data_IF_465227346248
#
_entry.id   IF_465227346248
#
_cell.length_a   1.000
_cell.length_b   1.000
_cell.length_c   1.000
_cell.angle_alpha   90.00
_cell.angle_beta   90.00
_cell.angle_gamma   90.00
#
_symmetry.space_group_name_H-M   'P 1'
#
loop_
_entity.id
_entity.type
_entity.pdbx_description
1 polymer ?
#
# COMPACT_ATOMS: atom_id res chain seq x y z
N UNK A 1 17.50 -1.98 -6.75
CA UNK A 1 17.03 -2.22 -5.38
C UNK A 1 15.93 -2.77 -5.58
N UNK A 2 15.08 -4.11 -4.72
CA UNK A 2 13.77 -4.46 -5.67
C UNK A 2 12.78 -4.12 -4.75
N UNK A 3 11.61 -3.64 -5.31
CA UNK A 3 10.80 -2.98 -4.25
C UNK A 3 9.66 -4.06 -4.64
N UNK A 4 8.49 -3.83 -3.77
CA UNK A 4 6.79 -5.01 -3.86
C UNK A 4 6.03 -4.06 -3.28
N UNK A 5 5.19 -3.60 -4.29
CA UNK A 5 4.18 -3.18 -3.85
C UNK A 5 3.12 -3.97 -2.81
N UNK A 6 2.74 -3.94 -2.13
CA UNK A 6 1.55 -4.74 -1.36
C UNK A 6 0.49 -3.51 -0.89
N UNK A 7 -0.66 -4.37 -1.28
CA UNK A 7 -2.08 -3.46 -0.79
C UNK A 7 -2.62 -4.29 0.77
N UNK A 8 -3.23 -3.50 1.31
CA UNK A 8 -3.93 -3.31 2.36
C UNK A 8 -5.10 -3.49 2.30
N UNK A 9 -6.33 -4.41 2.78
CA UNK A 9 -7.73 -4.50 2.48
C UNK A 9 -8.13 -5.00 3.94
N UNK A 10 -9.54 -4.95 3.66
CA UNK A 10 -10.02 -5.15 5.16
C UNK A 10 -10.61 -6.77 5.06
N UNK A 11 -10.58 -7.73 5.86
CA UNK A 11 -10.66 -8.87 5.74
C UNK A 11 -11.99 -9.46 5.57
N UNK A 12 -13.05 -8.29 6.17
CA UNK A 12 -14.33 -8.58 5.27
C UNK A 12 -14.62 -7.63 4.62
N UNK A 13 -14.89 -8.34 3.01
CA UNK A 13 -15.05 -7.48 1.90
C UNK A 13 -15.70 -5.87 1.94
N UNK A 14 -16.13 -5.81 2.86
CA UNK A 14 -16.53 -4.45 3.13
C UNK A 14 -14.91 -3.63 2.97
N UNK A 15 -14.94 -2.81 1.79
CA UNK A 15 -13.98 -1.49 1.76
C UNK A 15 -13.47 -0.80 2.44
N UNK A 16 -12.16 -0.43 2.84
CA UNK A 16 -11.92 1.07 3.29
C UNK A 16 -12.94 1.99 3.14
N UNK A 17 -12.94 2.80 3.65
CA UNK A 17 -13.34 4.40 3.49
C UNK A 17 -12.39 4.86 3.21
N UNK A 18 -12.47 6.52 3.08
CA UNK A 18 -11.36 7.01 2.70
C UNK A 18 -10.60 7.41 4.35
N UNK A 19 -11.82 8.01 5.10
CA UNK A 19 -11.63 8.18 6.47
C UNK A 19 -10.28 6.91 7.29
N UNK A 20 -10.80 6.00 6.95
CA UNK A 20 -9.93 4.75 7.49
C UNK A 20 -8.51 4.39 7.00
N UNK A 21 -9.22 4.44 5.59
CA UNK A 21 -7.64 4.44 4.53
C UNK A 21 -6.60 5.27 4.91
N UNK A 22 -6.84 6.66 4.93
CA UNK A 22 -5.90 8.03 5.67
C UNK A 22 -5.80 7.35 6.97
N UNK A 23 -6.27 7.30 8.31
CA UNK A 23 -5.53 6.45 9.11
C UNK A 23 -4.42 5.35 9.14
N UNK A 24 -5.12 4.25 8.50
CA UNK A 24 -3.89 3.37 8.46
C UNK A 24 -3.05 3.49 7.60
N UNK A 25 -3.61 4.88 6.11
CA UNK A 25 -1.90 4.64 5.67
C UNK A 25 -0.96 5.70 6.24
N UNK A 26 -1.23 6.09 7.54
CA UNK A 26 -0.18 6.95 8.37
C UNK A 26 0.32 6.24 9.05
N UNK A 27 -0.49 5.05 9.69
CA UNK A 27 0.29 3.83 10.95
C UNK A 27 0.96 2.93 10.04
N UNK A 28 0.81 2.67 8.68
CA UNK A 28 1.85 1.94 7.78
C UNK A 28 2.90 3.13 7.58
N UNK A 29 2.62 4.44 7.32
CA UNK A 29 3.99 4.90 7.03
C UNK A 29 5.42 5.05 8.49
N UNK A 30 4.52 5.25 9.82
CA UNK A 30 5.41 4.61 10.87
C UNK A 30 5.93 3.35 10.77
N UNK A 31 5.54 2.54 9.92
CA UNK A 31 6.32 1.20 9.68
C UNK A 31 7.74 1.22 9.44
N UNK A 32 8.93 0.63 9.63
CA UNK A 32 10.72 0.46 9.50
C UNK A 32 10.19 -0.16 8.26
N UNK A 33 9.42 -1.14 7.96
CA UNK A 33 9.50 -2.00 6.68
C UNK A 33 8.66 -1.23 5.23
N UNK A 34 7.86 -0.16 5.90
CA UNK A 34 7.36 0.76 4.82
C UNK A 34 8.09 1.96 4.51
N UNK A 35 8.91 1.99 3.14
CA UNK A 35 9.63 2.79 2.20
C UNK A 35 8.45 4.09 1.85
N UNK A 36 7.18 3.80 0.94
CA UNK A 36 5.95 4.94 0.86
C UNK A 36 4.61 4.01 0.62
N UNK A 37 3.57 4.58 0.71
CA UNK A 37 2.31 4.70 1.64
C UNK A 37 1.54 5.57 0.60
N UNK A 38 0.47 4.97 -0.10
CA UNK A 38 -0.22 5.94 -0.96
C UNK A 38 -1.71 4.91 -1.43
N UNK A 39 -2.75 6.30 -1.12
CA UNK A 39 -3.95 5.38 -1.66
C UNK A 39 -4.36 5.66 -2.93
N UNK A 40 -4.58 4.51 -3.87
CA UNK A 40 -4.69 4.49 -5.35
C UNK A 40 -6.35 5.03 -5.35
N UNK A 41 -6.19 5.71 -6.36
CA UNK A 41 -7.45 6.24 -7.50
C UNK A 41 -7.15 5.56 -8.55
N UNK A 42 -7.10 4.08 -8.88
CA UNK A 42 -6.96 3.74 -10.19
C UNK A 42 -7.88 3.30 -11.31
N UNK A 43 -8.88 4.00 -11.17
CA UNK A 43 -10.36 3.89 -12.19
C UNK A 43 -10.90 2.55 -12.26
N UNK A 44 -10.78 1.25 -11.49
CA UNK A 44 -10.93 0.50 -11.65
C UNK A 44 -12.54 0.13 -11.07
N UNK A 45 -13.24 -0.25 -12.35
CA UNK A 45 -14.67 0.02 -12.31
C UNK A 45 -15.33 -1.06 -11.08
N UNK A 46 -14.72 -1.82 -10.48
CA UNK A 46 -14.76 -2.75 -9.86
C UNK A 46 -14.88 -2.40 -7.97
N UNK A 47 -13.81 -1.49 -8.38
CA UNK A 47 -13.75 -0.60 -6.74
C UNK A 47 -13.91 0.81 -7.09
N UNK A 48 -15.23 1.16 -7.32
CA UNK A 48 -15.15 2.49 -8.07
C UNK A 48 -16.01 3.10 -6.60
N UNK A 49 -14.80 4.24 -6.21
CA UNK A 49 -15.48 5.28 -5.05
C UNK A 49 -14.50 4.20 -3.51
N UNK A 50 -14.34 3.24 -3.95
CA UNK A 50 -12.91 2.79 -2.88
C UNK A 50 -11.47 2.51 -3.38
N UNK A 51 -11.37 3.31 -1.89
CA UNK A 51 -9.56 3.68 -1.50
C UNK A 51 -9.03 2.38 -1.29
N UNK A 52 -7.98 2.19 -2.33
CA UNK A 52 -6.69 0.96 -2.23
C UNK A 52 -5.76 1.93 -1.76
N UNK A 53 -5.51 1.06 -0.24
CA UNK A 53 -4.18 1.70 0.41
C UNK A 53 -3.12 0.35 0.04
N UNK A 54 -2.30 1.13 -0.24
CA UNK A 54 -1.13 0.59 -1.07
C UNK A 54 0.63 0.81 -0.73
N UNK A 55 1.04 0.29 -0.28
CA UNK A 55 2.48 0.66 0.57
C UNK A 55 3.80 -0.39 -0.23
N UNK A 56 4.80 0.54 -0.38
CA UNK A 56 6.04 -0.18 -1.21
C UNK A 56 6.90 -0.95 0.05
N UNK A 57 7.75 -1.97 -0.09
CA UNK A 57 8.69 -2.66 0.87
C UNK A 57 9.95 -3.32 -0.29
N UNK A 58 10.40 -3.52 0.57
CA UNK A 58 12.20 -4.24 -0.02
C UNK A 58 11.50 -5.54 0.22
N UNK A 59 11.66 -5.69 -1.42
CA UNK A 59 11.83 -7.66 -1.76
C UNK A 59 11.66 -7.90 -3.11
N UNK A 60 12.20 -9.59 -3.29
CA UNK A 60 12.25 -10.23 -4.73
C UNK A 60 10.91 -10.66 -5.48
N UNK A 61 9.95 -10.90 -4.42
CA UNK A 61 8.66 -11.64 -4.55
C UNK A 61 7.74 -11.00 -3.56
N UNK A 62 6.23 -10.83 -4.11
CA UNK A 62 5.32 -10.05 -3.10
C UNK A 62 5.08 -10.99 -1.58
N UNK A 63 4.95 -12.53 -2.67
CA UNK A 63 5.02 -13.39 -1.30
C UNK A 63 5.60 -13.32 -0.22
N UNK A 64 6.71 -13.37 -0.16
CA UNK A 64 8.02 -13.17 0.62
C UNK A 64 7.89 -11.41 1.18
N UNK A 65 7.78 -10.60 0.84
CA UNK A 65 7.37 -9.37 1.37
C UNK A 65 6.02 -9.62 2.16
N UNK A 66 5.47 -10.10 2.33
CA UNK A 66 3.77 -9.97 2.42
C UNK A 66 4.27 -10.87 3.62
N UNK A 67 4.90 -11.95 4.12
CA UNK A 67 5.61 -12.81 4.97
C UNK A 67 6.32 -11.68 6.04
N UNK A 68 7.53 -11.16 5.28
CA UNK A 68 8.04 -10.08 6.12
C UNK A 68 7.41 -9.12 6.75
N UNK A 69 6.33 -8.54 6.27
CA UNK A 69 5.58 -7.39 7.01
C UNK A 69 4.03 -7.86 8.16
N UNK A 70 4.01 -9.32 7.65
CA UNK A 70 3.00 -9.48 8.06
C UNK A 70 2.56 -9.52 10.22
N UNK A 71 3.65 -9.62 10.39
CA UNK A 71 3.97 -9.25 12.13
C UNK A 71 3.33 -8.25 12.20
N UNK A 72 3.92 -7.17 11.38
CA UNK A 72 3.75 -5.29 11.53
C UNK A 72 2.26 -5.47 11.39
N UNK A 73 1.53 -5.49 10.64
CA UNK A 73 0.34 -6.06 9.77
C UNK A 73 -0.97 -6.42 10.80
N UNK A 74 -0.51 -7.24 11.63
CA UNK A 74 -1.41 -8.27 12.63
C UNK A 74 -1.07 -6.93 14.05
N UNK A 75 0.07 -6.51 14.29
CA UNK A 75 0.01 -5.57 15.28
C UNK A 75 -0.62 -3.93 14.88
N UNK A 76 -0.90 -3.81 13.56
CA UNK A 76 -1.86 -2.50 13.22
C UNK A 76 -3.32 -2.92 13.59
N UNK A 77 -3.87 -4.25 12.93
CA UNK A 77 -5.17 -4.84 13.52
C UNK A 77 -5.36 -4.65 14.82
N UNK A 78 -4.69 -5.09 15.53
CA UNK A 78 -4.88 -4.97 17.21
C UNK A 78 -5.03 -3.15 17.42
N UNK A 79 -4.17 -2.85 17.17
CA UNK A 79 -4.16 -1.27 17.47
C UNK A 79 -5.59 -0.76 16.93
N UNK A 80 -5.43 -0.87 15.90
CA UNK A 80 -6.42 0.02 14.62
C UNK A 80 -8.20 -0.20 15.07
N UNK A 81 -8.10 -1.46 15.92
CA UNK A 81 -8.97 -2.79 16.27
C UNK A 81 -10.21 -2.30 14.98
N UNK A 82 -9.42 -3.11 13.45
CA UNK A 82 -9.67 -3.10 12.27
C UNK A 82 -9.29 -4.45 11.37
N UNK A 83 -9.98 -5.21 10.95
CA UNK A 83 -9.59 -6.42 10.58
C UNK A 83 -8.88 -6.27 9.45
N UNK A 84 -7.65 -6.65 9.23
CA UNK A 84 -6.89 -6.23 7.82
C UNK A 84 -6.42 -8.02 7.40
N UNK A 85 -6.01 -7.49 5.73
CA UNK A 85 -5.55 -8.80 5.21
C UNK A 85 -4.59 -7.86 3.95
N UNK A 86 -3.67 -8.06 3.82
CA UNK A 86 -2.17 -7.92 2.63
C UNK A 86 -2.93 -8.61 1.28
N UNK A 87 -3.34 -8.11 0.66
CA UNK A 87 -3.86 -8.35 -0.89
C UNK A 87 -2.16 -8.19 -1.63
N UNK A 88 -2.12 -9.22 -2.41
CA UNK A 88 -0.59 -8.98 -3.28
C UNK A 88 -1.16 -9.71 -5.12
N UNK A 89 -1.11 -8.48 -5.60
CA UNK A 89 -1.17 -8.64 -7.26
C UNK A 89 -0.21 -9.84 -7.34
N UNK A 90 0.21 -11.20 -8.10
CA UNK A 90 1.03 -12.12 -8.73
C UNK A 90 0.65 -11.47 -9.95
N UNK A 91 -0.34 -10.40 -10.90
CA UNK A 91 -0.12 -10.92 -12.00
C UNK A 91 0.37 -9.36 -12.61
N UNK A 92 0.52 -8.46 -11.93
CA UNK A 92 1.41 -7.45 -12.33
C UNK A 92 1.19 -6.38 -10.95
N UNK A 93 2.62 -5.95 -10.48
CA UNK A 93 2.84 -5.05 -9.67
C UNK A 93 2.72 -3.86 -9.97
N UNK A 94 3.19 -3.22 -9.80
CA UNK A 94 3.82 -1.78 -10.47
C UNK A 94 3.08 -0.54 -11.07
N UNK A 95 1.94 -0.22 -10.22
CA UNK A 95 1.06 0.89 -10.95
C UNK A 95 1.31 1.76 -9.71
N UNK A 96 2.75 1.65 -9.58
CA UNK A 96 3.17 3.21 -8.43
C UNK A 96 3.08 4.38 -9.29
N UNK A 97 1.82 5.29 -8.74
CA UNK A 97 2.08 6.77 -9.35
C UNK A 97 3.08 7.30 -9.47
N UNK A 98 3.02 8.20 -10.92
CA UNK A 98 4.66 8.52 -11.25
C UNK A 98 5.39 9.24 -10.35
N UNK A 99 4.61 10.22 -9.67
CA UNK A 99 5.61 11.17 -8.85
C UNK A 99 6.23 10.17 -7.59
N UNK A 100 5.24 9.06 -6.91
CA UNK A 100 5.75 8.24 -6.28
C UNK A 100 6.89 7.86 -6.91
N UNK A 101 6.77 6.72 -7.93
CA UNK A 101 7.95 6.06 -8.43
C UNK A 101 9.19 6.95 -8.95
N UNK A 102 9.16 8.43 -8.99
CA UNK A 102 10.02 8.98 -9.53
C UNK A 102 11.07 9.61 -7.51
N UNK A 103 10.23 9.44 -6.68
CA UNK A 103 10.54 9.59 -5.78
C UNK A 103 11.31 8.41 -5.18
N UNK A 104 10.77 7.62 -5.11
CA UNK A 104 11.54 6.27 -4.91
C UNK A 104 12.68 5.85 -5.96
N UNK A 105 12.96 6.36 -6.79
CA UNK A 105 13.75 5.93 -7.98
C UNK A 105 13.01 4.58 -8.40
N UNK A 106 12.40 4.42 -8.48
CA UNK A 106 12.30 2.98 -9.40
C UNK A 106 11.04 3.04 -10.73
N UNK A 107 11.39 2.22 -11.74
CA UNK A 107 10.87 1.96 -13.06
C UNK A 107 9.90 1.37 -12.84
N UNK A 108 8.76 2.15 -12.92
CA UNK A 108 7.13 1.70 -12.53
C UNK A 108 6.35 1.98 -13.90
N UNK A 109 5.17 1.18 -13.81
CA UNK A 109 4.57 1.41 -15.48
C UNK A 109 3.35 2.35 -14.85
N UNK A 110 3.93 3.38 -15.88
CA UNK A 110 2.68 4.66 -15.56
C UNK A 110 1.25 3.83 -15.21
N UNK A 111 0.59 4.00 -14.06
CA UNK A 111 -0.56 3.60 -13.81
C UNK A 111 -1.43 5.70 -13.95
N UNK A 112 -2.52 5.02 -14.50
CA UNK A 112 -3.55 6.78 -14.16
C UNK A 112 -4.18 6.77 -13.28
N UNK A 113 -3.05 5.99 -12.14
CA UNK A 113 -3.30 6.31 -10.68
C UNK A 113 -3.40 7.89 -10.17
N UNK A 114 -4.74 8.34 -9.84
CA UNK A 114 -4.61 9.72 -9.16
C UNK A 114 -4.13 9.54 -7.55
N UNK A 115 -3.17 10.54 -7.51
CA UNK A 115 -2.72 9.73 -5.80
C UNK A 115 -3.53 10.66 -4.81
N UNK A 116 -3.92 10.37 -3.33
CA UNK A 116 -4.37 11.17 -2.61
C UNK A 116 -3.60 10.69 -0.84
N UNK A 117 -2.29 10.88 -1.43
CA UNK A 117 -0.78 10.27 -0.91
C UNK A 117 -0.57 10.35 0.74
N UNK A 118 -0.47 10.02 1.11
CA UNK A 118 0.95 10.51 2.66
C UNK A 118 2.14 9.59 2.63
N UNK A 119 3.13 10.83 2.17
CA UNK A 119 4.13 9.74 1.89
C UNK A 119 5.42 10.53 2.79
N UNK A 120 6.43 9.42 3.23
CA UNK A 120 7.36 9.30 4.18
C UNK A 120 8.37 9.52 3.41
N UNK A 121 8.80 11.30 3.72
CA UNK A 121 10.73 11.29 3.28
C UNK A 121 11.17 10.09 3.60
N UNK A 122 12.47 10.18 2.95
CA UNK A 122 13.40 8.61 3.48
C UNK A 122 14.12 9.85 4.66
N UNK A 123 14.17 9.44 6.09
CA UNK A 123 14.96 9.83 6.40
C UNK A 123 16.63 10.05 6.17
N UNK A 124 17.46 10.33 5.52
CA UNK A 124 18.59 10.83 5.16
C UNK A 124 19.36 11.39 6.23
#
# INVERSE_FOLDING_TARGET
MNLVVLELQRSDYRDLNMHTAMKLGRALAELPEAIGVWIAEDGNPVFRGIPRLQFAVMGSASRRAAETVRPSIARLEKESRERLSIAYSTRRPDAVPPSIARQLGIDAVASNAKIVSILKQPQG
#
